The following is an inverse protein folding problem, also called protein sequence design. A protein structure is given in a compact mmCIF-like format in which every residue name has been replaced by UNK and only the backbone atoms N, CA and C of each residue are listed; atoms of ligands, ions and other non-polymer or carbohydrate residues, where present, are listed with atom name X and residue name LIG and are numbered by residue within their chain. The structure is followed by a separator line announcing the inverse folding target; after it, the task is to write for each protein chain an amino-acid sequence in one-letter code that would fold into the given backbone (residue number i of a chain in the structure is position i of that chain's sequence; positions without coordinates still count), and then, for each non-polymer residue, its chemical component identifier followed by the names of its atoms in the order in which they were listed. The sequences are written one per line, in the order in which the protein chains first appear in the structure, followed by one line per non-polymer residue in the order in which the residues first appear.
data_IF_956032881538
#
_entry.id   IF_956032881538
#
_cell.length_a   1.000
_cell.length_b   1.000
_cell.length_c   1.000
_cell.angle_alpha   90.00
_cell.angle_beta   90.00
_cell.angle_gamma   90.00
#
_symmetry.space_group_name_H-M   'P 1'
#
loop_
_entity.id
_entity.type
_entity.pdbx_description
1 polymer ?
#
# COMPACT_ATOMS: atom_id res chain seq x y z
N UNK A 1 -40.36 15.93 21.75
CA UNK A 1 -40.10 14.85 22.12
C UNK A 1 -39.31 13.72 21.37
N UNK A 2 -40.99 13.15 20.47
CA UNK A 2 -40.36 12.11 19.22
C UNK A 2 -39.56 12.62 18.12
N UNK A 3 -39.29 14.06 18.01
CA UNK A 3 -38.24 14.57 16.69
C UNK A 3 -36.72 14.80 17.24
N UNK A 4 -36.43 14.49 18.92
CA UNK A 4 -35.45 14.34 19.37
C UNK A 4 -34.70 13.12 19.86
N UNK A 5 -35.73 12.16 20.02
CA UNK A 5 -35.92 11.10 20.17
C UNK A 5 -35.23 10.18 18.67
N UNK A 6 -35.62 10.90 17.36
CA UNK A 6 -35.87 10.24 16.07
C UNK A 6 -33.95 10.69 15.79
N UNK A 7 -33.93 11.82 16.58
CA UNK A 7 -32.54 12.47 16.00
C UNK A 7 -31.67 11.72 16.83
N UNK A 8 -31.31 11.42 18.04
CA UNK A 8 -30.96 10.42 18.52
C UNK A 8 -30.87 8.96 18.20
N UNK A 9 -31.57 8.66 17.76
CA UNK A 9 -32.19 6.96 16.82
C UNK A 9 -30.98 7.05 15.82
N UNK A 10 -31.40 8.21 14.97
CA UNK A 10 -30.94 8.65 13.68
C UNK A 10 -29.09 8.32 14.07
N UNK A 11 -28.83 9.19 14.77
CA UNK A 11 -27.18 9.51 15.40
C UNK A 11 -26.89 8.54 16.01
N UNK A 12 -27.21 7.55 16.50
CA UNK A 12 -26.81 6.14 17.36
C UNK A 12 -26.76 5.28 15.98
N UNK A 13 -27.65 5.29 15.54
CA UNK A 13 -27.35 4.31 14.23
C UNK A 13 -26.78 4.83 12.82
N UNK A 14 -26.10 5.79 13.00
CA UNK A 14 -25.02 6.72 11.85
C UNK A 14 -23.36 6.37 13.09
N UNK A 15 -23.32 6.25 14.32
CA UNK A 15 -22.79 6.17 14.68
C UNK A 15 -22.10 4.60 14.51
N UNK A 16 -22.86 3.44 14.90
CA UNK A 16 -22.39 2.49 14.55
C UNK A 16 -22.27 1.94 13.40
N UNK A 17 -22.97 2.39 12.02
CA UNK A 17 -22.59 2.52 10.54
C UNK A 17 -21.21 2.39 10.04
N UNK A 18 -20.92 3.84 10.66
CA UNK A 18 -19.48 4.44 10.62
C UNK A 18 -18.43 4.17 11.86
N UNK A 19 -18.68 3.28 12.41
CA UNK A 19 -17.74 2.84 14.06
C UNK A 19 -16.69 2.14 13.03
N UNK A 20 -16.71 0.83 12.95
CA UNK A 20 -15.98 0.17 11.92
C UNK A 20 -14.72 0.97 11.17
N UNK A 21 -15.04 2.05 10.46
CA UNK A 21 -14.50 3.14 9.42
C UNK A 21 -13.82 3.92 10.27
N UNK A 22 -13.98 4.35 11.41
CA UNK A 22 -13.99 5.86 12.50
C UNK A 22 -12.50 4.17 12.91
N UNK A 23 -12.74 3.30 13.76
CA UNK A 23 -11.80 3.00 14.36
C UNK A 23 -10.71 2.55 13.50
N UNK A 24 -10.93 1.97 12.66
CA UNK A 24 -9.17 1.30 11.08
C UNK A 24 -9.06 2.65 11.41
N UNK A 25 -9.54 3.45 10.93
CA UNK A 25 -8.74 4.83 10.35
C UNK A 25 -8.01 5.49 11.73
N UNK A 26 -9.02 5.52 12.71
CA UNK A 26 -7.99 6.30 14.09
C UNK A 26 -6.89 4.92 14.42
N UNK A 27 -7.00 3.80 14.18
CA UNK A 27 -6.03 2.82 14.51
C UNK A 27 -4.75 3.37 13.83
N UNK A 28 -5.36 2.96 12.39
CA UNK A 28 -4.08 3.45 11.55
C UNK A 28 -3.38 4.52 11.35
N UNK A 29 -4.06 5.66 11.90
CA UNK A 29 -3.21 7.10 12.31
C UNK A 29 -2.38 6.80 13.87
N UNK A 30 -2.89 5.97 15.10
CA UNK A 30 -2.09 6.53 16.32
C UNK A 30 -0.78 5.54 16.22
N UNK A 31 -1.51 4.35 15.64
CA UNK A 31 -0.61 3.41 15.82
C UNK A 31 0.84 3.42 15.35
N UNK A 32 1.51 4.30 14.92
CA UNK A 32 2.68 4.74 14.22
C UNK A 32 3.24 5.67 14.80
N UNK A 33 2.14 6.65 15.86
CA UNK A 33 2.69 7.36 16.31
C UNK A 33 3.10 5.98 18.36
N UNK A 34 1.96 5.71 18.55
CA UNK A 34 2.68 4.02 19.46
C UNK A 34 4.11 3.71 19.15
N UNK A 35 4.24 3.16 17.97
CA UNK A 35 5.57 2.36 17.43
C UNK A 35 6.63 3.46 17.25
N UNK A 36 6.78 4.48 17.41
CA UNK A 36 7.77 5.74 17.27
C UNK A 36 8.02 5.95 18.96
N UNK A 37 6.96 5.98 19.82
CA UNK A 37 7.92 6.06 21.10
C UNK A 37 7.98 4.77 21.78
N UNK A 38 7.71 3.23 21.20
CA UNK A 38 7.97 2.06 21.47
C UNK A 38 9.40 1.87 21.26
N UNK A 39 10.01 1.99 19.77
CA UNK A 39 11.57 2.05 19.44
C UNK A 39 12.33 2.86 20.25
N UNK A 40 12.49 3.79 20.85
CA UNK A 40 12.84 4.64 21.67
C UNK A 40 13.49 3.56 23.10
N UNK A 41 12.52 2.59 23.27
CA UNK A 41 13.04 2.20 24.41
C UNK A 41 13.57 0.10 23.99
N UNK A 42 13.67 0.38 22.69
CA UNK A 42 14.37 -1.13 22.03
C UNK A 42 15.49 -0.77 21.76
N UNK A 43 16.39 0.14 21.70
CA UNK A 43 18.00 0.38 21.99
C UNK A 43 18.26 -0.14 20.27
N UNK A 44 17.94 -0.53 19.38
CA UNK A 44 17.92 -0.66 17.66
C UNK A 44 19.00 0.40 17.05
N UNK A 45 19.61 -0.38 16.04
CA UNK A 45 20.27 0.32 15.51
C UNK A 45 19.21 1.52 14.44
N UNK A 46 20.07 3.07 13.44
CA UNK A 46 18.97 3.87 13.05
C UNK A 46 18.45 3.20 12.25
N UNK A 47 19.32 2.43 11.23
CA UNK A 47 19.08 1.98 10.09
C UNK A 47 17.66 0.66 10.34
N UNK A 48 17.89 -0.11 11.09
CA UNK A 48 17.56 -1.29 11.53
C UNK A 48 15.51 -0.18 12.00
N UNK A 49 15.95 0.81 13.16
CA UNK A 49 14.97 1.46 13.30
C UNK A 49 13.97 1.48 12.36
N UNK A 50 14.41 2.52 11.41
CA UNK A 50 13.15 2.88 10.72
C UNK A 50 12.54 1.38 9.63
N UNK A 51 13.34 0.72 9.63
CA UNK A 51 12.76 -0.90 8.64
C UNK A 51 11.22 -1.72 9.00
N UNK A 52 12.20 -1.32 10.66
CA UNK A 52 11.12 -2.46 11.37
C UNK A 52 10.17 -1.40 12.27
N UNK A 53 9.97 0.20 11.83
CA UNK A 53 8.60 0.77 12.30
C UNK A 53 8.15 0.66 10.83
N UNK A 54 8.52 0.93 9.82
CA UNK A 54 7.76 0.96 8.39
C UNK A 54 7.26 -0.08 8.50
N UNK A 55 7.88 -1.66 8.77
CA UNK A 55 7.12 -3.10 8.56
C UNK A 55 6.20 -3.38 9.58
N UNK A 56 6.17 -2.46 11.15
CA UNK A 56 4.65 -2.58 12.36
C UNK A 56 3.68 -1.88 11.16
N UNK A 57 4.20 -0.74 10.56
CA UNK A 57 3.15 0.33 10.34
C UNK A 57 2.28 -0.36 8.65
N UNK A 58 3.15 -1.26 8.22
CA UNK A 58 2.73 -1.82 7.19
C UNK A 58 1.52 -3.51 7.30
N UNK A 59 2.20 -3.89 8.19
CA UNK A 59 1.65 -4.68 8.93
C UNK A 59 0.27 -4.77 9.23
N UNK A 60 0.32 -3.18 10.56
CA UNK A 60 -1.16 -2.83 10.93
C UNK A 60 -2.33 -2.39 9.95
N UNK A 61 -1.47 -1.71 8.90
CA UNK A 61 -2.77 -1.66 7.58
C UNK A 61 -3.14 -2.57 6.95
N UNK A 62 -2.44 -3.70 6.69
CA UNK A 62 -2.66 -4.87 5.93
C UNK A 62 -3.73 -5.77 7.11
N UNK A 63 -3.30 -5.62 7.90
CA UNK A 63 -4.24 -6.03 9.16
C UNK A 63 -5.44 -5.99 9.45
N UNK A 64 -5.61 -4.38 9.34
CA UNK A 64 -6.84 -3.77 9.70
C UNK A 64 -7.65 -3.88 8.15
N UNK A 65 -7.13 -4.34 7.11
CA UNK A 65 -8.23 -4.72 6.20
C UNK A 65 -8.15 -5.90 5.91
N UNK A 66 -7.54 -7.16 6.40
CA UNK A 66 -7.56 -8.32 6.65
C UNK A 66 -8.56 -8.67 7.60
N UNK A 67 -8.68 -7.76 8.76
CA UNK A 67 -9.59 -8.04 9.93
C UNK A 67 -11.06 -7.46 9.18
N UNK A 68 -11.11 -6.43 8.59
CA UNK A 68 -12.69 -6.09 8.24
C UNK A 68 -12.87 -6.65 7.47
N UNK A 69 -12.40 -6.96 5.76
CA UNK A 69 -12.68 -8.36 4.84
C UNK A 69 -13.21 -9.65 5.67
N UNK A 70 -12.41 -10.35 6.34
CA UNK A 70 -12.57 -11.52 6.73
C UNK A 70 -14.26 -11.24 8.17
N UNK A 71 -13.97 -10.25 8.81
CA UNK A 71 -15.27 -10.12 9.57
C UNK A 71 -16.49 -9.95 8.90
N UNK A 72 -16.14 -8.97 7.72
CA UNK A 72 -17.32 -8.67 6.60
C UNK A 72 -18.06 -10.05 5.89
N UNK A 73 -17.12 -11.02 5.49
CA UNK A 73 -17.16 -12.39 5.12
C UNK A 73 -18.20 -12.93 5.67
N UNK A 74 -17.63 -13.19 7.05
CA UNK A 74 -18.00 -13.86 8.08
C UNK A 74 -19.69 -13.71 8.48
N UNK A 75 -19.98 -11.90 8.28
CA UNK A 75 -20.91 -12.18 9.18
C UNK A 75 -21.58 -11.88 7.70
N UNK A 76 -21.22 -12.02 6.33
CA UNK A 76 -22.34 -12.30 5.14
C UNK A 76 -22.91 -13.87 5.12
N UNK A 77 -21.50 -14.59 5.52
CA UNK A 77 -21.38 -16.28 5.94
C UNK A 77 -22.61 -16.80 7.13
N UNK A 78 -22.32 -16.15 7.79
CA UNK A 78 -22.84 -16.43 9.74
C UNK A 78 -24.11 -16.04 9.71
N UNK A 79 -24.99 -17.75 9.90
CA UNK A 79 -26.72 -17.40 9.65
C UNK A 79 -26.60 -18.65 10.18
N UNK A 80 -28.31 -18.76 11.14
CA UNK A 80 -28.97 -19.97 11.46
C UNK A 80 -29.13 -20.91 10.56
N UNK A 81 -29.13 -21.74 10.17
CA UNK A 81 -29.48 -22.83 8.82
C UNK A 81 -30.67 -22.23 8.11
N UNK A 82 -32.07 -22.23 8.95
CA UNK A 82 -33.42 -21.72 8.39
C UNK A 82 -32.65 -20.27 7.36
N UNK A 83 -32.27 -19.59 7.62
CA UNK A 83 -32.31 -18.11 7.04
C UNK A 83 -30.56 -18.08 5.89
N UNK A 84 -30.21 -19.21 5.67
CA UNK A 84 -29.04 -19.86 4.79
C UNK A 84 -29.40 -20.60 3.95
N UNK A 85 -30.29 -21.31 4.07
CA UNK A 85 -30.55 -22.99 3.24
C UNK A 85 -31.51 -22.14 1.81
N UNK A 86 -32.64 -20.92 2.11
CA UNK A 86 -32.51 -20.67 1.05
C UNK A 86 -31.57 -19.73 -0.16
N UNK A 87 -31.13 -18.91 -0.10
CA UNK A 87 -29.81 -18.30 -0.20
C UNK A 87 -28.35 -18.36 -0.58
N UNK A 88 -27.81 -19.89 0.47
CA UNK A 88 -26.78 -19.79 0.94
C UNK A 88 -25.64 -18.42 1.71
N UNK A 89 -26.62 -17.58 1.99
CA UNK A 89 -26.04 -15.86 2.70
C UNK A 89 -27.25 -15.70 3.59
N UNK A 90 -26.95 -14.80 5.27
CA UNK A 90 -27.73 -13.87 5.41
C UNK A 90 -28.71 -13.18 4.79
N UNK A 91 -29.45 -13.24 4.23
CA UNK A 91 -30.45 -12.76 4.01
C UNK A 91 -31.14 -11.31 4.36
N UNK A 92 -31.62 -12.10 5.59
CA UNK A 92 -32.19 -10.66 6.54
C UNK A 92 -31.45 -9.95 6.64
N UNK A 93 -30.36 -10.11 7.27
CA UNK A 93 -29.63 -8.73 7.69
C UNK A 93 -28.94 -8.16 6.37
N UNK A 94 -28.14 -8.81 5.52
CA UNK A 94 -27.41 -8.15 4.49
C UNK A 94 -28.16 -9.18 2.91
N UNK A 95 -29.55 -8.19 2.74
CA UNK A 95 -30.25 -8.59 1.18
C UNK A 95 -29.47 -8.34 -0.23
N UNK A 96 -28.59 -7.50 -0.03
CA UNK A 96 -27.91 -6.95 -0.54
C UNK A 96 -26.13 -6.68 -0.42
N UNK A 97 -25.45 -7.89 -0.06
CA UNK A 97 -24.54 -7.77 0.19
C UNK A 97 -23.39 -7.16 -0.09
N UNK A 98 -23.28 -7.29 -1.73
CA UNK A 98 -22.29 -7.16 -2.35
C UNK A 98 -22.12 -5.25 -2.36
N UNK A 99 -23.41 -4.75 -2.12
CA UNK A 99 -23.68 -3.36 -2.03
C UNK A 99 -23.13 -2.70 -0.98
N UNK A 100 -23.52 -3.78 0.29
CA UNK A 100 -23.10 -3.31 1.48
C UNK A 100 -21.27 -3.65 1.59
N UNK A 101 -20.89 -4.67 0.95
CA UNK A 101 -19.25 -4.15 1.23
C UNK A 101 -18.45 -3.26 -0.14
N UNK A 102 -19.26 -2.80 -0.94
CA UNK A 102 -19.02 -1.29 -1.68
C UNK A 102 -19.52 -0.21 -0.96
N UNK A 103 -20.16 -0.23 -0.08
CA UNK A 103 -20.46 1.03 1.18
C UNK A 103 -19.21 1.27 2.14
N UNK A 104 -19.05 0.15 2.61
CA UNK A 104 -18.02 0.16 3.40
C UNK A 104 -16.52 -0.06 3.33
N UNK A 105 -16.15 0.05 2.03
CA UNK A 105 -14.69 0.24 1.47
C UNK A 105 -15.28 2.09 0.78
N UNK A 106 -15.94 2.29 0.72
CA UNK A 106 -16.75 3.48 0.34
C UNK A 106 -16.39 4.16 1.12
N UNK A 107 -16.90 4.55 2.15
CA UNK A 107 -16.91 5.31 3.97
C UNK A 107 -15.27 5.15 4.43
N UNK A 108 -14.33 3.72 4.14
CA UNK A 108 -12.71 3.92 4.43
C UNK A 108 -12.57 5.01 3.70
N UNK A 109 -12.71 5.13 2.07
CA UNK A 109 -11.72 6.01 1.63
C UNK A 109 -12.07 7.05 1.79
N UNK A 110 -13.38 7.77 1.94
CA UNK A 110 -13.66 9.01 2.44
C UNK A 110 -13.37 9.25 3.79
N UNK A 111 -13.04 8.57 4.98
CA UNK A 111 -12.75 8.87 5.81
C UNK A 111 -11.35 8.78 6.13
N UNK A 112 -10.79 7.90 5.54
CA UNK A 112 -9.28 8.11 5.15
C UNK A 112 -8.73 9.89 4.64
N UNK A 113 -9.62 9.85 3.40
CA UNK A 113 -9.51 11.17 2.99
C UNK A 113 -9.31 12.26 3.74
N UNK A 114 -10.74 12.18 5.11
CA UNK A 114 -10.92 12.85 6.03
C UNK A 114 -9.87 13.33 6.98
N UNK A 115 -9.42 12.39 7.64
CA UNK A 115 -8.19 12.25 8.49
C UNK A 115 -7.01 12.63 8.50
N UNK A 116 -6.92 12.37 6.70
CA UNK A 116 -5.28 13.09 6.29
C UNK A 116 -5.90 14.78 6.25
N UNK A 117 -6.70 14.97 5.74
CA UNK A 117 -6.72 16.63 5.90
C UNK A 117 -6.92 16.88 7.38
N UNK A 118 -7.75 16.86 7.95
CA UNK A 118 -7.90 16.57 9.30
C UNK A 118 -6.41 16.85 10.09
N UNK A 119 -5.43 15.86 9.95
CA UNK A 119 -3.93 15.80 10.44
C UNK A 119 -3.38 17.06 9.81
N UNK A 120 -3.26 16.98 8.79
CA UNK A 120 -2.64 18.12 7.87
C UNK A 120 -3.28 19.39 8.17
N UNK A 121 -4.13 19.77 8.74
CA UNK A 121 -4.27 21.10 9.11
C UNK A 121 -4.72 21.12 10.39
N UNK A 122 -5.57 20.51 11.26
CA UNK A 122 -5.38 20.92 12.68
C UNK A 122 -3.88 20.13 13.66
N UNK A 123 -3.32 19.64 13.06
CA UNK A 123 -1.83 18.80 13.59
C UNK A 123 -0.26 19.52 12.97
N UNK A 124 -0.99 19.37 11.98
CA UNK A 124 1.04 19.79 11.06
C UNK A 124 1.34 21.44 11.26
N UNK A 125 0.15 22.02 10.69
CA UNK A 125 0.06 22.62 10.37
C UNK A 125 0.30 23.77 11.83
N UNK A 126 -0.70 23.79 12.69
CA UNK A 126 -0.62 24.32 14.12
C UNK A 126 0.82 24.25 14.52
N UNK A 127 1.63 22.76 14.73
CA UNK A 127 2.57 22.49 14.78
C UNK A 127 3.80 23.19 14.54
N UNK A 128 3.60 23.79 13.02
CA UNK A 128 4.39 24.37 12.56
C UNK A 128 4.81 25.83 13.58
N UNK A 129 3.28 26.54 13.26
CA UNK A 129 3.00 27.51 14.16
C UNK A 129 4.03 28.03 15.57
N UNK A 130 3.22 26.90 16.06
CA UNK A 130 3.64 27.04 17.68
C UNK A 130 5.07 27.11 17.91
N UNK A 131 5.71 25.88 16.82
CA UNK A 131 7.37 26.32 17.09
C UNK A 131 8.14 27.26 16.38
N UNK A 132 7.49 28.31 15.35
CA UNK A 132 8.20 29.31 14.80
C UNK A 132 7.89 29.94 16.03
N UNK A 133 6.44 30.33 16.79
CA UNK A 133 6.55 31.89 17.41
C UNK A 133 6.29 31.45 19.17
N UNK A 134 6.14 30.12 19.25
CA UNK A 134 6.19 29.75 20.72
C UNK A 134 7.59 29.35 21.58
N UNK A 135 8.37 29.73 20.81
CA UNK A 135 9.79 29.18 21.03
C UNK A 135 10.54 29.26 22.92
N UNK A 136 9.24 29.93 23.50
CA UNK A 136 9.86 30.02 24.59
C UNK A 136 9.42 28.69 25.72
N UNK A 137 8.96 27.83 25.14
CA UNK A 137 8.22 26.97 25.81
C UNK A 137 9.31 25.00 25.64
N UNK A 138 9.80 25.15 26.49
CA UNK A 138 11.09 23.57 26.50
C UNK A 138 9.96 22.35 25.71
N UNK A 139 8.73 22.55 26.24
CA UNK A 139 8.34 21.30 25.58
C UNK A 139 7.64 21.31 24.27
N UNK A 140 7.82 22.63 23.58
CA UNK A 140 7.42 22.60 22.32
C UNK A 140 8.78 22.57 21.57
N UNK A 141 9.56 23.04 21.85
CA UNK A 141 11.03 22.79 21.54
C UNK A 141 11.78 21.41 21.36
N UNK A 142 11.52 20.29 22.73
CA UNK A 142 11.23 19.10 22.05
C UNK A 142 10.44 18.70 20.82
N UNK A 143 9.32 18.86 21.18
CA UNK A 143 7.96 18.38 20.27
C UNK A 143 8.98 18.73 18.45
N UNK A 144 9.67 19.74 18.74
CA UNK A 144 10.52 19.79 17.08
C UNK A 144 9.42 19.80 16.21
N UNK A 145 9.71 20.62 14.83
CA UNK A 145 9.09 20.28 13.26
C UNK A 145 8.65 19.30 12.83
N UNK A 146 7.44 19.28 12.19
CA UNK A 146 7.05 17.81 11.80
C UNK A 146 8.53 17.83 10.72
N UNK A 147 8.76 15.90 10.28
CA UNK A 147 10.04 15.78 9.34
C UNK A 147 9.22 15.30 8.11
N UNK A 148 9.01 15.25 7.06
CA UNK A 148 8.36 14.23 6.10
C UNK A 148 8.97 13.35 5.62
N UNK A 149 8.28 12.54 6.22
CA UNK A 149 8.53 10.39 6.10
C UNK A 149 7.78 10.15 4.91
N UNK A 150 8.97 10.46 3.85
CA UNK A 150 8.60 9.58 2.62
C UNK A 150 7.66 7.65 2.88
N UNK A 151 8.41 7.13 3.76
CA UNK A 151 7.56 5.87 3.77
C UNK A 151 6.23 5.91 4.11
N UNK A 152 5.94 6.71 5.35
CA UNK A 152 4.66 6.52 5.63
C UNK A 152 3.37 7.05 4.53
N UNK A 153 3.68 8.10 3.89
CA UNK A 153 2.87 8.78 2.65
C UNK A 153 2.99 7.81 1.19
N UNK A 154 4.24 6.82 1.10
CA UNK A 154 4.13 5.96 0.66
C UNK A 154 3.29 4.34 0.77
N UNK A 155 3.23 4.64 1.94
CA UNK A 155 2.51 3.63 2.45
C UNK A 155 0.65 3.82 2.83
N UNK A 156 0.74 5.10 2.94
CA UNK A 156 -0.71 5.55 2.55
C UNK A 156 -1.48 5.41 1.50
N UNK A 157 -0.57 5.95 0.31
CA UNK A 157 -1.20 5.50 -0.66
C UNK A 157 -1.41 3.96 -1.42
N UNK A 158 -0.31 3.27 -0.70
CA UNK A 158 -0.80 1.85 -1.05
C UNK A 158 -1.91 1.38 -0.21
N UNK A 159 -2.10 1.27 0.81
CA UNK A 159 -3.51 1.41 1.46
C UNK A 159 -4.72 1.89 0.87
N UNK A 160 -4.72 2.95 0.44
CA UNK A 160 -5.98 3.60 -0.66
C UNK A 160 -5.82 2.86 -1.83
N UNK A 161 -4.76 2.67 -2.70
CA UNK A 161 -4.90 1.68 -3.30
C UNK A 161 -5.54 -0.19 -3.23
N UNK A 162 -5.08 -0.43 -2.07
CA UNK A 162 -5.72 -1.92 -1.88
C UNK A 162 -7.45 -1.39 -0.89
N UNK A 163 -7.52 -0.75 -0.75
CA UNK A 163 -9.36 -0.48 -0.50
C UNK A 163 -10.03 -0.24 -1.82
N UNK A 164 -9.31 0.30 -2.74
CA UNK A 164 -9.96 0.49 -4.04
C UNK A 164 -10.00 -0.59 -4.99
N UNK A 165 -8.84 -1.45 -4.93
CA UNK A 165 -8.91 -3.10 -5.35
C UNK A 165 -10.44 -3.54 -5.20
N UNK A 166 -10.12 -4.11 -3.46
CA UNK A 166 -11.45 -4.52 -3.39
C UNK A 166 -12.95 -3.88 -3.39
N UNK A 167 -12.95 -2.81 -3.18
CA UNK A 167 -13.91 -1.99 -3.92
C UNK A 167 -14.48 -2.15 -5.42
N UNK A 168 -13.60 -1.72 -6.32
CA UNK A 168 -13.92 -1.24 -7.63
C UNK A 168 -14.76 -2.48 -8.13
N UNK A 169 -15.31 -3.48 -7.85
CA UNK A 169 -15.65 -4.43 -8.28
C UNK A 169 -17.10 -4.42 -8.08
N UNK A 170 -17.39 -3.90 -6.56
CA UNK A 170 -18.54 -3.59 -6.07
C UNK A 170 -19.77 -2.39 -6.35
N UNK A 171 -18.01 -1.43 -6.19
CA UNK A 171 -18.43 -0.18 -6.40
C UNK A 171 -17.83 0.61 -7.73
N UNK A 172 -18.91 0.81 -8.85
CA UNK A 172 -17.55 1.43 -9.76
C UNK A 172 -17.19 2.55 -9.97
N UNK A 173 -17.90 2.96 -9.24
CA UNK A 173 -17.51 5.16 -9.05
C UNK A 173 -16.36 5.15 -8.36
N UNK A 174 -15.88 3.86 -7.16
CA UNK A 174 -14.79 3.72 -6.38
C UNK A 174 -13.63 4.23 -6.53
N UNK A 175 -13.27 3.84 -7.81
CA UNK A 175 -11.67 4.31 -8.49
C UNK A 175 -12.35 5.92 -8.94
N UNK A 176 -12.95 5.91 -9.35
CA UNK A 176 -12.76 7.67 -9.90
C UNK A 176 -12.57 8.77 -8.14
N UNK A 177 -13.90 8.29 -7.23
CA UNK A 177 -13.01 8.80 -5.87
C UNK A 177 -12.05 8.71 -5.92
N UNK A 178 -11.27 7.25 -5.67
CA UNK A 178 -9.85 7.16 -5.50
C UNK A 178 -8.77 7.91 -6.19
N UNK A 179 -9.20 8.24 -7.70
CA UNK A 179 -8.35 9.12 -8.32
C UNK A 179 -8.73 10.31 -8.03
N UNK A 180 -9.61 11.41 -7.66
CA UNK A 180 -10.18 12.47 -6.87
C UNK A 180 -9.43 12.75 -5.75
N UNK A 181 -9.12 11.65 -4.84
CA UNK A 181 -8.81 11.62 -3.38
C UNK A 181 -7.13 12.00 -3.68
N UNK A 182 -6.50 11.11 -4.53
CA UNK A 182 -4.84 10.96 -5.01
C UNK A 182 -4.75 12.47 -5.26
N UNK A 183 -5.64 12.83 -6.15
CA UNK A 183 -4.86 14.52 -6.86
C UNK A 183 -4.95 15.57 -5.28
N UNK A 184 -6.15 15.51 -4.78
CA UNK A 184 -6.21 16.23 -3.18
C UNK A 184 -4.70 16.02 -2.39
N UNK A 185 -4.67 14.87 -2.06
CA UNK A 185 -3.76 14.42 -1.10
C UNK A 185 -2.25 15.10 -1.64
N UNK A 186 -2.07 14.81 -2.78
CA UNK A 186 -0.58 15.02 -3.53
C UNK A 186 -1.08 16.48 -3.43
N UNK A 187 -1.68 17.91 -3.92
CA UNK A 187 -0.95 19.15 -3.53
C UNK A 187 -1.13 19.21 -2.25
N UNK A 188 -2.13 18.96 -1.15
CA UNK A 188 -2.33 19.12 0.08
C UNK A 188 -0.70 18.58 0.53
N UNK A 189 -0.35 17.76 0.43
CA UNK A 189 1.15 16.65 0.85
C UNK A 189 2.20 17.59 0.55
N UNK A 190 2.55 18.06 -0.76
CA UNK A 190 3.01 18.96 -2.07
C UNK A 190 3.17 20.33 -0.73
N UNK A 191 2.45 21.29 -0.15
CA UNK A 191 2.01 22.21 0.33
C UNK A 191 2.84 22.28 1.53
N UNK A 192 2.12 21.03 2.33
CA UNK A 192 2.69 20.43 3.82
C UNK A 192 4.30 20.39 4.03
N UNK A 193 4.47 19.73 2.35
CA UNK A 193 5.94 19.27 2.22
C UNK A 193 7.01 21.08 1.91
N UNK A 194 6.54 21.32 1.11
CA UNK A 194 7.44 23.23 0.72
C UNK A 194 6.53 24.19 1.65
N UNK A 195 5.69 24.17 2.73
CA UNK A 195 5.29 25.68 3.78
C UNK A 195 5.86 24.89 5.21
N UNK A 196 5.15 23.45 5.64
CA UNK A 196 5.13 22.92 7.10
C UNK A 196 6.27 22.29 7.51
N UNK A 197 6.84 21.34 6.50
CA UNK A 197 7.80 20.40 6.74
C UNK A 197 9.02 20.98 6.86
N UNK A 198 10.13 20.39 7.76
CA UNK A 198 11.88 20.55 8.06
C UNK A 198 12.59 19.29 6.99
N UNK A 199 13.24 19.86 5.85
CA UNK A 199 14.22 19.07 5.23
C UNK A 199 14.65 17.99 5.91
N UNK A 200 14.57 16.72 5.81
CA UNK A 200 15.07 15.78 6.90
C UNK A 200 16.69 15.32 6.87
N UNK A 201 17.21 15.57 7.80
CA UNK A 201 18.63 15.63 7.89
C UNK A 201 19.62 14.29 7.58
N UNK A 202 18.11 12.99 7.27
CA UNK A 202 18.60 11.25 7.18
C UNK A 202 18.86 11.45 5.45
N UNK A 203 20.15 11.31 5.11
CA UNK A 203 19.72 10.87 3.19
C UNK A 203 18.82 9.54 3.35
N UNK A 204 17.90 9.51 2.76
CA UNK A 204 17.24 8.27 2.10
C UNK A 204 17.44 7.90 0.81
N UNK A 205 17.99 7.15 0.79
CA UNK A 205 18.71 6.37 -0.94
C UNK A 205 17.23 5.48 -1.18
N UNK A 206 16.67 6.38 -2.07
CA UNK A 206 15.59 5.80 -3.15
C UNK A 206 15.50 4.24 -3.19
N UNK A 207 16.50 3.89 -4.14
CA UNK A 207 17.03 2.66 -4.73
C UNK A 207 16.51 0.97 -3.98
N UNK A 208 17.18 1.07 -2.77
CA UNK A 208 17.13 0.31 -2.01
C UNK A 208 15.26 -0.08 -1.10
N UNK A 209 14.45 0.93 -1.46
CA UNK A 209 13.43 1.15 -0.47
C UNK A 209 12.09 0.88 -1.90
N UNK A 210 12.19 1.35 -2.87
CA UNK A 210 11.65 0.42 -4.37
C UNK A 210 11.25 -0.84 -4.24
N UNK A 211 12.38 -1.55 -4.07
CA UNK A 211 11.92 -3.23 -3.85
C UNK A 211 10.81 -3.60 -2.65
N UNK A 212 11.14 -2.99 -1.41
CA UNK A 212 10.59 -2.83 -0.10
C UNK A 212 8.85 -2.46 -0.84
N UNK A 213 8.56 -1.45 -1.40
CA UNK A 213 7.42 -0.87 -1.60
C UNK A 213 6.59 -1.50 -2.86
N UNK A 214 7.32 -1.96 -3.61
CA UNK A 214 6.73 -3.05 -4.71
C UNK A 214 6.51 -4.27 -3.99
N UNK A 215 6.84 -4.59 -3.42
CA UNK A 215 6.35 -6.00 -2.24
C UNK A 215 5.09 -5.70 -1.55
N UNK A 216 5.39 -4.61 -0.75
CA UNK A 216 3.99 -4.32 -0.33
C UNK A 216 3.08 -4.06 -0.71
N UNK A 217 3.03 -3.45 -2.15
CA UNK A 217 2.35 -3.05 -3.23
C UNK A 217 1.45 -4.76 -3.65
N UNK A 218 2.49 -5.56 -4.01
CA UNK A 218 2.25 -6.93 -4.20
C UNK A 218 1.27 -7.56 -3.09
N UNK A 219 1.82 -7.59 -2.02
CA UNK A 219 0.96 -8.02 -0.96
C UNK A 219 -0.72 -7.45 -0.76
N UNK A 220 -0.22 -6.30 -1.03
CA UNK A 220 -2.21 -5.76 -1.04
C UNK A 220 -2.32 -6.16 -2.26
N UNK A 221 -2.32 -6.17 -3.52
CA UNK A 221 -2.49 -6.78 -4.15
C UNK A 221 -3.69 -7.94 -4.38
N UNK A 222 -2.54 -8.88 -3.48
CA UNK A 222 -2.77 -9.98 -3.37
C UNK A 222 -4.07 -10.45 -2.05
N UNK A 223 -3.73 -9.39 -1.38
CA UNK A 223 -5.28 -9.26 0.01
C UNK A 223 -6.20 -8.70 -1.01
N UNK A 224 -6.50 -7.78 -2.10
CA UNK A 224 -7.42 -7.63 -2.49
C UNK A 224 -8.45 -8.64 -3.79
N UNK A 225 -7.34 -9.14 -4.34
CA UNK A 225 -7.52 -10.47 -5.67
C UNK A 225 -8.03 -11.80 -4.54
N UNK A 226 -7.49 -12.18 -3.45
CA UNK A 226 -7.60 -13.45 -2.75
C UNK A 226 -9.62 -13.27 -2.65
N UNK A 227 -9.89 -12.39 -1.45
CA UNK A 227 -11.14 -12.56 -1.37
C UNK A 227 -12.05 -12.08 -1.95
N UNK A 228 -11.89 -11.41 -3.68
CA UNK A 228 -12.70 -10.90 -4.18
C UNK A 228 -13.39 -12.07 -5.09
N UNK A 229 -12.00 -13.03 -5.54
CA UNK A 229 -12.24 -14.38 -5.93
C UNK A 229 -12.64 -15.79 -5.53
N UNK A 230 -12.52 -15.71 -4.12
CA UNK A 230 -13.16 -16.11 -2.97
C UNK A 230 -15.26 -15.81 -3.36
N UNK A 231 -15.13 -14.39 -2.96
CA UNK A 231 -16.19 -13.75 -3.05
C UNK A 231 -17.53 -14.11 -4.67
N UNK A 232 -16.37 -14.16 -5.40
CA UNK A 232 -17.12 -13.96 -6.89
C UNK A 232 -17.58 -15.77 -7.41
N UNK A 233 -16.63 -16.57 -6.61
CA UNK A 233 -16.57 -18.32 -6.96
C UNK A 233 -17.45 -19.20 -5.72
N UNK A 234 -17.70 -18.41 -4.86
CA UNK A 234 -17.93 -19.28 -3.37
C UNK A 234 -19.31 -18.72 -2.65
N UNK A 235 -19.42 -17.40 -2.90
CA UNK A 235 -20.30 -16.90 -1.86
C UNK A 235 -21.88 -16.42 -3.14
N UNK A 236 -22.91 -17.05 -2.93
CA UNK A 236 -23.99 -16.75 -3.86
C UNK A 236 -24.38 -15.55 -4.60
N UNK A 237 -24.72 -14.86 -5.02
CA UNK A 237 -25.19 -13.29 -5.75
C UNK A 237 -26.39 -13.35 -4.94
N UNK A 238 -26.25 -12.22 -4.91
CA UNK A 238 -27.33 -11.29 -4.26
C UNK A 238 -29.12 -11.62 -4.94
N UNK A 239 -29.79 -12.40 -4.35
CA UNK A 239 -31.04 -12.24 -5.16
C UNK A 239 -32.15 -10.78 -5.00
N UNK A 240 -32.12 -10.31 -3.95
CA UNK A 240 -32.64 -9.32 -4.28
C UNK A 240 -32.42 -7.86 -4.61
N UNK A 241 -31.25 -7.80 -5.38
CA UNK A 241 -30.86 -6.52 -6.09
C UNK A 241 -29.66 -7.31 -6.56
N UNK A 242 -28.89 -5.87 -7.83
CA UNK A 242 -27.74 -6.68 -8.57
C UNK A 242 -27.52 -6.22 -9.50
N UNK A 243 -26.86 -6.82 -10.48
CA UNK A 243 -27.00 -7.55 -12.02
C UNK A 243 -26.87 -8.74 -12.19
N UNK A 244 -26.40 -9.37 -10.99
CA UNK A 244 -26.13 -11.01 -10.81
C UNK A 244 -27.78 -11.37 -10.56
N UNK A 245 -28.90 -11.67 -10.12
CA UNK A 245 -29.53 -11.84 -9.35
C UNK A 245 -30.29 -13.04 -10.18
N UNK A 246 -29.91 -13.22 -11.66
CA UNK A 246 -30.61 -14.72 -12.18
C UNK A 246 -29.35 -15.69 -12.05
N UNK A 247 -27.97 -15.29 -11.60
CA UNK A 247 -27.02 -16.37 -11.49
C UNK A 247 -27.05 -16.93 -9.81
N UNK A 248 -26.36 -18.07 -9.97
CA UNK A 248 -26.19 -18.47 -8.33
C UNK A 248 -24.87 -18.12 -8.13
N UNK A 249 -23.51 -18.12 -8.52
CA UNK A 249 -22.70 -17.28 -8.43
C UNK A 249 -22.05 -16.31 -9.55
N UNK A 250 -21.56 -15.01 -9.21
CA UNK A 250 -21.33 -14.34 -10.07
C UNK A 250 -20.02 -14.39 -10.90
N UNK A 251 -19.55 -15.36 -10.68
CA UNK A 251 -18.52 -16.79 -12.02
C UNK A 251 -19.43 -17.23 -13.10
N UNK A 252 -20.51 -17.54 -12.80
CA UNK A 252 -21.83 -18.38 -14.15
C UNK A 252 -21.85 -17.12 -14.98
N UNK A 253 -22.03 -16.04 -15.29
CA UNK A 253 -22.09 -15.01 -16.05
C UNK A 253 -20.65 -14.85 -17.16
N UNK A 254 -19.63 -15.18 -16.69
CA UNK A 254 -18.64 -15.72 -17.63
C UNK A 254 -18.68 -16.30 -18.98
N UNK A 255 -19.08 -17.90 -18.41
CA UNK A 255 -18.79 -18.93 -19.47
C UNK A 255 -20.62 -18.55 -20.19
N UNK A 256 -21.42 -18.23 -19.39
CA UNK A 256 -22.62 -17.67 -20.59
C UNK A 256 -22.36 -16.64 -21.38
N UNK A 257 -21.67 -15.64 -21.29
CA UNK A 257 -21.46 -14.81 -21.87
C UNK A 257 -20.50 -14.77 -23.00
N UNK A 258 -19.38 -15.86 -22.77
CA UNK A 258 -19.08 -16.38 -23.72
C UNK A 258 -19.48 -17.32 -24.89
N UNK A 259 -20.49 -17.91 -24.52
CA UNK A 259 -21.49 -18.70 -25.27
C UNK A 259 -22.24 -18.07 -26.36
N UNK A 260 -22.32 -16.64 -25.80
CA UNK A 260 -22.97 -15.82 -27.01
C UNK A 260 -22.21 -14.97 -27.76
N UNK A 261 -21.29 -15.14 -27.98
CA UNK A 261 -19.61 -14.43 -29.09
C UNK A 261 -19.95 -15.36 -29.95
N UNK A 262 -19.80 -14.73 -31.32
CA UNK A 262 -19.50 -15.89 -32.66
C UNK A 262 -18.12 -16.77 -32.42
N UNK A 263 -18.62 -18.03 -33.38
CA UNK A 263 -17.98 -19.03 -33.31
C UNK A 263 -16.56 -18.98 -33.35
N UNK A 264 -16.18 -18.07 -33.92
CA UNK A 264 -14.77 -17.56 -34.18
C UNK A 264 -13.91 -17.64 -32.68
N UNK A 265 -14.61 -16.11 -32.20
CA UNK A 265 -14.19 -15.75 -30.50
C UNK A 265 -14.25 -16.62 -29.47
N UNK A 266 -15.77 -17.73 -29.22
CA UNK A 266 -15.39 -18.67 -28.61
C UNK A 266 -14.72 -19.78 -28.59
N UNK A 267 -14.02 -20.23 -29.80
CA UNK A 267 -13.53 -20.79 -29.83
C UNK A 267 -12.06 -20.53 -29.43
N UNK A 268 -11.42 -19.72 -29.81
CA UNK A 268 -10.43 -18.65 -29.11
C UNK A 268 -10.39 -18.47 -27.76
N UNK A 269 -11.42 -18.07 -27.28
CA UNK A 269 -11.37 -18.13 -25.47
C UNK A 269 -11.63 -19.11 -25.31
N UNK A 270 -12.07 -20.57 -25.86
CA UNK A 270 -12.10 -22.02 -25.05
C UNK A 270 -10.47 -22.19 -25.19
N UNK A 271 -10.00 -22.31 -26.28
CA UNK A 271 -8.44 -22.11 -26.44
C UNK A 271 -6.88 -21.96 -25.69
N UNK A 272 -7.35 -20.60 -25.62
CA UNK A 272 -6.75 -19.75 -24.03
C UNK A 272 -6.63 -20.28 -23.22
N UNK A 273 -8.12 -20.96 -22.88
CA UNK A 273 -8.31 -21.19 -21.39
C UNK A 273 -8.54 -22.73 -20.75
N UNK A 274 -8.08 -23.70 -22.10
CA UNK A 274 -7.49 -25.14 -22.23
C UNK A 274 -6.24 -24.93 -21.62
N UNK A 275 -6.39 -26.34 -20.86
CA UNK A 275 -4.88 -26.97 -19.98
C UNK A 275 -4.26 -27.33 -21.16
N UNK A 276 -4.24 -27.30 -22.86
CA UNK A 276 -3.47 -27.89 -23.44
C UNK A 276 -2.45 -26.40 -23.59
N UNK A 277 -3.44 -25.21 -23.99
CA UNK A 277 -2.99 -23.75 -23.90
C UNK A 277 -2.07 -23.63 -22.54
N UNK A 278 -2.56 -23.81 -21.52
CA UNK A 278 -2.15 -23.15 -20.46
C UNK A 278 -0.51 -23.82 -19.56
N UNK A 279 -0.35 -25.25 -20.18
CA UNK A 279 0.42 -26.07 -19.51
C UNK A 279 2.22 -25.42 -20.48
N UNK A 280 2.07 -25.00 -21.75
CA UNK A 280 3.40 -24.39 -22.66
C UNK A 280 3.29 -23.48 -22.92
N UNK A 281 2.45 -22.28 -22.26
CA UNK A 281 2.27 -21.24 -21.74
C UNK A 281 3.31 -21.30 -20.90
N UNK A 282 3.03 -21.75 -19.69
CA UNK A 282 3.17 -21.70 -18.49
C UNK A 282 5.04 -22.23 -18.35
N UNK A 283 5.19 -23.48 -19.16
CA UNK A 283 6.17 -23.65 -20.08
C UNK A 283 7.51 -22.75 -19.94
N UNK A 284 6.70 -21.88 -21.01
CA UNK A 284 7.61 -20.67 -21.86
C UNK A 284 7.62 -19.59 -20.93
N UNK A 285 6.98 -19.60 -19.88
CA UNK A 285 7.15 -18.30 -19.01
C UNK A 285 8.78 -18.82 -18.21
N UNK A 286 7.73 -20.47 -17.82
CA UNK A 286 9.17 -20.52 -17.25
C UNK A 286 10.42 -20.76 -17.97
N UNK A 287 10.70 -20.78 -18.47
CA UNK A 287 11.86 -20.95 -19.74
C UNK A 287 12.60 -19.23 -20.23
N UNK A 288 11.45 -18.62 -20.28
CA UNK A 288 11.85 -17.08 -20.80
C UNK A 288 12.39 -16.19 -18.92
N UNK A 289 11.76 -16.82 -17.55
CA UNK A 289 12.36 -16.59 -16.33
C UNK A 289 13.59 -17.08 -15.94
N UNK A 290 13.84 -18.32 -16.26
CA UNK A 290 15.39 -19.23 -16.21
C UNK A 290 16.65 -18.06 -16.99
N UNK A 291 15.85 -17.56 -18.20
CA UNK A 291 16.53 -16.97 -19.18
C UNK A 291 16.97 -15.68 -18.40
N UNK A 292 15.98 -14.62 -18.04
CA UNK A 292 16.48 -13.85 -17.17
C UNK A 292 17.31 -13.44 -15.75
N UNK A 293 16.80 -15.03 -15.49
CA UNK A 293 18.02 -15.26 -13.66
C UNK A 293 19.47 -15.45 -14.10
N UNK A 294 19.54 -16.26 -15.47
CA UNK A 294 20.67 -16.99 -15.50
C UNK A 294 21.33 -15.52 -16.25
N UNK A 295 20.98 -14.51 -17.02
CA UNK A 295 21.28 -13.39 -17.60
C UNK A 295 21.80 -12.33 -16.67
N UNK A 296 20.81 -11.85 -15.46
CA UNK A 296 20.79 -11.26 -14.15
C UNK A 296 22.17 -11.96 -13.35
N UNK A 297 22.69 -13.33 -13.41
CA UNK A 297 23.87 -14.09 -12.40
C UNK A 297 25.09 -13.90 -13.81
N UNK A 298 24.97 -13.31 -14.86
CA UNK A 298 26.01 -13.24 -15.44
C UNK A 298 25.92 -11.56 -15.82
N UNK A 299 25.11 -10.63 -15.68
CA UNK A 299 25.52 -9.24 -15.44
C UNK A 299 26.35 -9.13 -13.98
N UNK A 300 25.66 -9.62 -13.13
CA UNK A 300 26.24 -9.59 -11.81
C UNK A 300 27.87 -10.25 -11.76
N UNK A 301 28.23 -11.11 -12.39
CA UNK A 301 29.79 -11.78 -12.96
C UNK A 301 30.71 -10.07 -13.30
N UNK A 302 30.10 -9.85 -14.37
CA UNK A 302 30.72 -8.76 -15.07
C UNK A 302 30.88 -7.51 -14.66
N UNK A 303 29.82 -7.01 -13.54
CA UNK A 303 29.91 -6.13 -12.91
C UNK A 303 31.06 -6.50 -11.19
N UNK A 304 31.36 -7.39 -11.11
CA UNK A 304 32.29 -7.96 -10.43
C UNK A 304 33.67 -7.36 -11.08
N UNK A 305 34.08 -8.39 -11.96
CA UNK A 305 35.08 -8.04 -12.83
C UNK A 305 35.32 -6.52 -12.84
N UNK A 306 34.19 -5.97 -13.47
CA UNK A 306 34.58 -4.11 -13.66
C UNK A 306 34.80 -3.56 -12.45
N UNK A 307 34.54 -3.63 -10.86
CA UNK A 307 34.76 -3.30 -10.25
C UNK A 307 36.37 -4.00 -9.59
N UNK A 308 36.83 -5.11 -9.68
CA UNK A 308 37.97 -5.26 -9.72
C UNK A 308 39.36 -4.62 -10.15
N UNK A 309 38.94 -4.62 -11.94
CA UNK A 309 39.52 -3.68 -12.77
C UNK A 309 39.75 -2.52 -12.56
N UNK A 310 38.63 -1.60 -12.12
CA UNK A 310 38.76 -0.11 -11.10
C UNK A 310 39.45 -0.21 -10.25
N UNK A 311 39.33 -1.29 -9.21
CA UNK A 311 40.17 -1.03 -8.02
C UNK A 311 41.74 -1.48 -7.97
N UNK A 312 41.94 -1.76 -8.96
CA UNK A 312 43.35 -2.17 -9.44
C UNK A 312 43.79 -1.06 -10.59
N UNK A 313 43.18 -0.83 -11.25
CA UNK A 313 43.43 0.64 -11.90
C UNK A 313 43.75 1.92 -11.16
N UNK A 314 42.67 1.69 -9.99
CA UNK A 314 42.90 2.96 -8.50
C UNK A 314 44.08 2.37 -7.91
N UNK A 315 44.58 1.29 -7.50
CA UNK A 315 45.88 1.20 -7.04
C UNK A 315 47.06 1.45 -8.04
N UNK A 316 47.17 1.08 -9.22
CA UNK A 316 48.19 1.34 -9.95
C UNK A 316 48.53 2.71 -10.30
N UNK A 317 47.25 3.95 -10.38
CA UNK A 317 47.09 5.17 -10.36
C UNK A 317 47.96 5.46 -8.97
N UNK A 318 47.56 5.18 -8.19
CA UNK A 318 48.27 5.61 -6.39
C UNK A 318 49.89 5.43 -6.74
N UNK A 319 50.09 4.08 -6.99
CA UNK A 319 51.38 4.06 -7.22
C UNK A 319 52.42 4.24 -8.38
N UNK A 320 51.79 5.09 -9.15
CA UNK A 320 52.52 5.66 -10.19
C UNK A 320 52.51 7.72 -9.67
N UNK A 321 51.82 7.65 -9.21
CA UNK A 321 51.47 9.18 -8.63
C UNK A 321 52.46 9.48 -7.66
N UNK A 322 52.83 8.31 -6.38
CA UNK A 322 53.91 8.39 -5.37
C UNK A 322 55.63 8.22 -5.63
N UNK A 323 55.93 6.90 -6.62
CA UNK A 323 57.06 7.43 -7.93
C UNK A 323 56.89 8.47 -8.08
N UNK A 324 56.31 9.11 -9.02
CA UNK A 324 56.39 10.64 -9.78
C UNK A 324 56.79 11.49 -8.43
N UNK A 325 56.29 11.52 -7.48
CA UNK A 325 56.68 12.35 -6.01
C UNK A 325 57.63 12.46 -5.40
N UNK A 326 58.60 11.04 -5.08
CA UNK A 326 59.87 10.56 -4.76
C UNK A 326 60.59 10.89 -5.84
N UNK A 327 60.21 10.75 -6.89
CA UNK A 327 61.39 11.48 -8.11
C UNK A 327 61.30 13.12 -7.94
N UNK A 328 60.22 13.76 -7.91
CA UNK A 328 60.25 15.36 -8.14
C UNK A 328 61.26 15.32 -6.37
N UNK A 329 60.84 15.59 -5.59
CA UNK A 329 61.70 15.30 -4.28
C UNK A 329 63.37 15.20 -4.44
N UNK A 330 63.28 13.53 -4.91
CA UNK A 330 65.18 13.50 -5.12
C UNK A 330 65.15 14.64 -5.97
N UNK A 331 65.08 14.97 -7.16
CA UNK A 331 65.00 16.38 -8.06
C UNK A 331 65.22 17.74 -7.39
N UNK A 332 64.79 18.11 -6.42
CA UNK A 332 64.19 19.22 -5.90
C UNK A 332 65.85 19.21 -4.67
N UNK A 333 65.89 17.81 -4.11
CA UNK A 333 67.12 18.01 -3.25
C UNK A 333 67.92 18.01 -3.56
N UNK A 334 68.51 17.55 -4.85
CA UNK A 334 70.06 17.39 -5.92
C UNK A 334 69.74 18.91 -6.01
N UNK A 335 68.63 19.70 -6.59
CA UNK A 335 68.81 20.97 -7.30
C UNK A 335 69.25 22.29 -5.48
N UNK A 336 68.55 21.78 -4.60
CA UNK A 336 69.04 22.53 -3.26
C UNK A 336 69.94 22.49 -2.55
N UNK A 337 70.61 20.96 -2.86
CA UNK A 337 71.96 21.30 -2.27
C UNK A 337 73.34 21.49 -3.20
N UNK A 338 73.32 21.79 -4.36
CA UNK A 338 74.11 22.79 -5.03
C UNK A 338 74.01 24.69 -4.85
#
# INVERSE_FOLDING_TARGET
MKKEIDKMVFGENLLILYLPSIVITLANFITPMIFAKIIHYEDYSPGFEIRLTILRCVFMRLATICVLVFTLGSKITSCDNYSCELCGYNQKLYPCWETQVGQEMYKLMIFDLIIILAVTLFVDFPRKLLVTYCSSWKLIQCWGQQEFAIPDNVLGIVYGQTICWIGAFFSPLLPAIATLKFIIIFYVKEMSLLYTCRPSPRQFRASNSNFFFLLVLLIGLCLAIIPLTISMARIPSSKACGPFTNFNTTWEVVPKTVSTFPSSLQSLVYGVTSEAFAVPFFMIICLIMFYFIALAGAHKRVVVQLREQLSLESRDKRYLIQKLTEAQKDMKNRLDGQ
#
